data_IF_389701362861
#
_entry.id   IF_389701362861
#
_cell.length_a   1.000
_cell.length_b   1.000
_cell.length_c   1.000
_cell.angle_alpha   90.00
_cell.angle_beta   90.00
_cell.angle_gamma   90.00
#
_symmetry.space_group_name_H-M   'P 1'
#
loop_
_entity.id
_entity.type
_entity.pdbx_description
1 polymer ?
#
# COMPACT_ATOMS: atom_id res chain seq x y z
N UNK A 1 -2.44 -1.98 -21.05
CA UNK A 1 -2.25 -1.25 -19.41
C UNK A 1 -1.91 0.23 -19.66
N UNK A 2 -2.36 0.31 -18.37
CA UNK A 2 -2.32 2.18 -18.33
C UNK A 2 -0.84 2.41 -17.97
N UNK A 3 -0.10 3.52 -18.73
CA UNK A 3 0.80 4.41 -17.90
C UNK A 3 1.04 4.79 -16.81
N UNK A 4 1.80 5.06 -15.98
CA UNK A 4 1.99 5.67 -14.77
C UNK A 4 1.26 7.04 -14.98
N UNK A 5 1.48 7.99 -16.12
CA UNK A 5 0.97 9.27 -16.31
C UNK A 5 -0.45 9.41 -16.17
N UNK A 6 -1.36 8.38 -16.33
CA UNK A 6 -2.41 8.16 -16.00
C UNK A 6 -3.18 8.53 -14.53
N UNK A 7 -2.15 8.17 -13.92
CA UNK A 7 -2.52 7.67 -12.10
C UNK A 7 -2.46 9.25 -11.53
N UNK A 8 -2.82 9.46 -10.52
CA UNK A 8 -2.12 10.37 -9.62
C UNK A 8 -0.78 10.38 -8.96
N UNK A 9 -0.41 11.69 -8.42
CA UNK A 9 0.97 11.23 -8.24
C UNK A 9 1.45 10.32 -7.17
N UNK A 10 0.23 10.24 -6.44
CA UNK A 10 0.27 9.26 -5.44
C UNK A 10 0.70 7.88 -5.42
N UNK A 11 -0.44 7.79 -6.66
CA UNK A 11 -0.97 6.49 -7.22
C UNK A 11 0.60 5.84 -7.75
N UNK A 12 1.33 6.86 -8.39
CA UNK A 12 1.77 6.47 -9.64
C UNK A 12 3.24 6.20 -8.68
N UNK A 13 3.58 7.27 -7.59
CA UNK A 13 4.13 6.18 -6.59
C UNK A 13 4.19 5.18 -6.02
N UNK A 14 3.04 5.13 -5.69
CA UNK A 14 2.91 2.84 -5.10
C UNK A 14 2.85 2.18 -5.91
N UNK A 15 2.73 2.97 -7.11
CA UNK A 15 3.00 1.37 -8.28
C UNK A 15 4.64 1.46 -8.35
N UNK A 16 4.79 2.71 -8.45
CA UNK A 16 6.67 2.44 -8.41
C UNK A 16 7.02 1.41 -7.02
N UNK A 17 6.41 2.33 -5.80
CA UNK A 17 7.60 0.83 -5.27
C UNK A 17 6.83 -0.83 -5.27
N UNK A 18 5.44 -0.61 -5.60
CA UNK A 18 4.85 -1.95 -6.01
C UNK A 18 5.88 -2.86 -6.64
N UNK A 19 6.19 -2.44 -8.20
CA UNK A 19 6.98 -2.49 -9.35
C UNK A 19 8.03 -3.09 -8.70
N UNK A 20 9.14 -2.72 -7.81
CA UNK A 20 9.84 -3.11 -6.71
C UNK A 20 9.92 -4.10 -5.89
N UNK A 21 9.13 -4.41 -5.22
CA UNK A 21 8.18 -5.41 -4.36
C UNK A 21 6.89 -6.34 -4.86
N UNK A 22 6.91 -6.66 -6.09
CA UNK A 22 5.67 -7.05 -6.53
C UNK A 22 5.13 -8.47 -6.04
N UNK A 23 5.66 -9.16 -4.88
CA UNK A 23 5.14 -9.90 -4.01
C UNK A 23 5.20 -10.10 -2.50
N UNK A 24 5.36 -8.62 -2.39
CA UNK A 24 5.29 -8.16 -1.03
C UNK A 24 3.86 -6.99 -0.82
N UNK A 25 3.42 -7.81 0.47
CA UNK A 25 2.21 -6.86 0.66
C UNK A 25 2.55 -5.46 0.91
N UNK A 26 2.71 -4.14 0.58
CA UNK A 26 3.09 -2.52 0.95
C UNK A 26 2.07 -2.15 1.14
N UNK A 27 2.32 -1.28 2.71
CA UNK A 27 1.34 -0.41 3.39
C UNK A 27 2.32 0.72 3.29
N UNK A 28 1.20 1.22 2.84
CA UNK A 28 2.19 2.67 2.15
C UNK A 28 0.92 3.95 3.39
N UNK A 29 1.99 4.62 4.12
CA UNK A 29 1.20 5.74 4.88
C UNK A 29 0.85 6.09 4.42
N UNK A 30 -0.32 7.07 4.90
CA UNK A 30 -1.28 8.40 4.07
C UNK A 30 -2.00 8.53 5.50
N UNK A 31 -1.71 9.78 6.32
CA UNK A 31 -1.59 10.20 7.15
C UNK A 31 -2.14 9.57 8.74
N UNK A 32 -2.93 8.70 9.15
CA UNK A 32 -2.86 7.76 10.33
C UNK A 32 -3.38 7.02 9.90
N UNK A 33 -3.40 6.61 8.90
CA UNK A 33 -3.51 5.09 8.01
C UNK A 33 -2.45 4.67 7.41
N UNK A 34 -2.17 3.11 7.44
CA UNK A 34 -1.92 2.45 6.26
C UNK A 34 -2.45 1.92 5.14
N UNK A 35 -2.27 2.15 4.13
CA UNK A 35 -3.26 1.41 2.98
C UNK A 35 -2.56 0.95 1.94
N UNK A 36 -3.60 -0.18 1.80
CA UNK A 36 -3.25 -1.19 1.02
C UNK A 36 -3.81 -0.73 -0.41
N UNK A 37 -3.44 -1.25 -1.73
CA UNK A 37 -4.40 -1.20 -2.50
C UNK A 37 -4.34 -2.43 -3.77
N UNK A 38 -5.20 -2.50 -4.41
CA UNK A 38 -5.67 -2.90 -5.42
C UNK A 38 -5.36 -4.84 -5.17
N UNK A 39 -4.63 -5.06 -5.42
CA UNK A 39 -4.53 -6.71 -5.43
C UNK A 39 -4.29 -7.08 -3.56
N UNK A 40 -3.14 -5.78 -3.55
CA UNK A 40 -2.90 -6.54 -2.21
C UNK A 40 -3.74 -5.75 -1.01
N UNK A 41 -4.63 -4.92 -0.95
CA UNK A 41 -5.80 -4.75 -0.49
C UNK A 41 -6.69 -5.88 -0.53
N UNK A 42 -6.99 -6.23 -1.00
CA UNK A 42 -7.56 -7.94 -1.58
C UNK A 42 -7.03 -8.83 -0.87
N UNK A 43 -5.87 -9.09 -0.64
CA UNK A 43 -5.43 -9.77 0.19
C UNK A 43 -5.30 -9.97 1.71
N UNK A 44 -4.86 -8.25 2.18
CA UNK A 44 -5.26 -8.11 3.03
C UNK A 44 -6.84 -8.31 3.15
N UNK A 45 -7.48 -7.75 2.96
CA UNK A 45 -8.99 -8.38 3.65
C UNK A 45 -9.30 -9.84 3.67
N UNK A 46 -8.81 -10.70 2.85
CA UNK A 46 -9.17 -12.14 2.79
C UNK A 46 -8.08 -12.94 3.95
N UNK A 47 -6.98 -12.27 4.57
CA UNK A 47 -6.21 -12.62 5.52
C UNK A 47 -6.65 -12.16 6.85
N UNK A 48 -6.71 -10.87 6.86
CA UNK A 48 -6.72 -9.91 8.22
C UNK A 48 -7.92 -9.49 8.37
N UNK A 49 -8.88 -9.89 7.82
CA UNK A 49 -10.46 -9.47 7.72
C UNK A 49 -10.71 -7.83 7.83
N UNK A 50 -9.79 -7.34 7.25
CA UNK A 50 -9.96 -6.10 6.79
C UNK A 50 -10.59 -5.01 6.06
N UNK A 51 -11.58 -4.71 6.25
CA UNK A 51 -12.49 -3.93 5.30
C UNK A 51 -12.19 -3.31 4.03
N UNK A 52 -12.92 -4.10 2.68
CA UNK A 52 -12.56 -3.35 1.26
C UNK A 52 -13.00 -2.05 1.38
N UNK A 53 -12.45 -1.12 0.79
CA UNK A 53 -13.23 0.05 0.34
C UNK A 53 -12.77 0.36 -1.58
N UNK A 54 -13.52 1.24 -1.98
CA UNK A 54 -13.29 1.40 -3.21
C UNK A 54 -13.27 3.19 -3.00
N UNK A 55 -12.29 4.35 -3.88
CA UNK A 55 -12.50 5.26 -3.82
C UNK A 55 -11.73 5.90 -5.11
N UNK A 56 -13.11 6.68 -5.99
CA UNK A 56 -12.54 7.14 -6.74
C UNK A 56 -12.17 6.53 -7.80
N UNK A 57 -11.37 7.00 -8.95
CA UNK A 57 -10.55 5.82 -10.25
C UNK A 57 -9.10 6.42 -10.17
N UNK A 58 -8.25 5.76 -10.38
CA UNK A 58 -6.95 5.60 -11.41
C UNK A 58 -6.75 4.94 -12.32
N UNK A 59 -6.47 6.00 -13.78
CA UNK A 59 -6.14 5.28 -15.40
C UNK A 59 -7.73 4.36 -15.44
N UNK A 60 -9.11 4.89 -15.27
CA UNK A 60 -10.20 4.97 -15.34
C UNK A 60 -10.80 3.55 -14.40
N UNK A 61 -9.83 3.01 -13.80
CA UNK A 61 -10.11 1.80 -12.92
C UNK A 61 -10.79 2.27 -11.15
N UNK A 62 -11.39 1.68 -10.82
CA UNK A 62 -11.70 2.05 -9.09
C UNK A 62 -10.89 1.89 -8.13
N UNK A 63 -9.92 2.54 -7.38
CA UNK A 63 -8.95 2.33 -6.61
C UNK A 63 -9.45 1.54 -5.12
N UNK A 64 -9.47 0.08 -5.11
CA UNK A 64 -9.17 -0.78 -3.92
C UNK A 64 -8.33 -0.95 -2.86
N UNK A 65 -9.29 -0.81 -1.60
CA UNK A 65 -8.21 -0.04 -0.36
C UNK A 65 -8.87 -0.89 0.04
N UNK A 66 -7.49 -0.93 1.33
CA UNK A 66 -8.03 -1.64 3.06
C UNK A 66 -7.09 -0.87 3.80
N UNK A 67 -7.16 -0.25 4.92
CA UNK A 67 -6.40 0.59 5.50
C UNK A 67 -6.20 0.24 7.06
N UNK A 68 -5.69 0.25 7.47
CA UNK A 68 -5.33 0.03 9.34
C UNK A 68 -5.32 1.54 9.85
N UNK A 69 -5.29 1.55 10.91
CA UNK A 69 -4.77 2.78 11.80
C UNK A 69 -3.64 2.39 11.68
N UNK A 70 -2.58 3.60 11.96
CA UNK A 70 -1.07 3.40 12.15
C UNK A 70 -0.97 2.92 13.74
N UNK A 71 -1.62 3.22 14.95
CA UNK A 71 -1.24 2.45 15.73
C UNK A 71 -1.75 1.50 16.27
N UNK A 72 -2.36 0.85 15.13
CA UNK A 72 -2.41 -0.75 15.15
C UNK A 72 -1.70 -2.06 14.05
N UNK A 73 -0.90 -0.88 13.29
CA UNK A 73 -0.72 -1.53 12.45
C UNK A 73 0.38 -2.92 12.56
N UNK A 74 1.29 -2.85 14.16
CA UNK A 74 2.23 -3.80 14.24
C UNK A 74 1.83 -5.22 14.30
N UNK A 75 0.29 -4.89 15.23
CA UNK A 75 -0.67 -6.23 15.24
C UNK A 75 -0.73 -7.19 14.12
N UNK A 76 -1.21 -6.26 12.66
CA UNK A 76 -1.71 -6.76 11.74
C UNK A 76 -0.33 -7.17 10.88
N UNK A 77 0.76 -6.50 11.10
CA UNK A 77 1.81 -7.14 10.48
C UNK A 77 2.83 -8.19 11.00
N UNK A 78 2.91 -8.75 12.05
CA UNK A 78 2.66 -9.84 13.29
C UNK A 78 1.86 -10.88 12.54
N UNK A 79 0.62 -10.81 12.15
CA UNK A 79 -0.61 -11.95 11.54
C UNK A 79 0.33 -12.21 10.70
N UNK A 80 0.85 -11.15 9.59
CA UNK A 80 1.25 -11.55 8.16
C UNK A 80 2.25 -12.28 8.32
N UNK A 81 3.56 -11.76 8.88
CA UNK A 81 4.57 -12.71 9.17
C UNK A 81 4.50 -14.22 9.60
N UNK A 82 2.99 -14.45 10.29
CA UNK A 82 3.01 -15.59 10.66
C UNK A 82 2.75 -16.46 9.87
N UNK A 83 1.95 -15.76 8.88
CA UNK A 83 1.48 -16.67 7.93
C UNK A 83 2.17 -16.62 6.69
N UNK A 84 3.40 -16.53 6.97
CA UNK A 84 4.39 -16.16 5.61
C UNK A 84 4.36 -15.15 4.41
N UNK A 85 3.83 -13.71 5.06
CA UNK A 85 3.93 -13.19 4.16
C UNK A 85 5.15 -12.40 4.12
N UNK A 86 5.73 -11.45 3.29
CA UNK A 86 6.37 -10.57 2.87
C UNK A 86 5.58 -9.26 3.29
N UNK A 87 6.24 -8.50 3.80
CA UNK A 87 5.46 -6.95 3.82
C UNK A 87 6.80 -6.06 3.87
N UNK A 88 5.85 -4.44 3.54
CA UNK A 88 6.81 -3.48 3.26
C UNK A 88 6.29 -2.16 3.70
N UNK A 89 6.69 -1.41 4.67
CA UNK A 89 6.32 -0.11 4.85
C UNK A 89 6.71 0.76 3.67
N UNK A 90 6.17 2.01 3.56
CA UNK A 90 6.52 2.63 2.04
C UNK A 90 6.21 4.02 3.39
N UNK A 91 6.81 5.11 3.73
CA UNK A 91 6.54 6.01 4.21
C UNK A 91 6.97 7.51 3.04
N UNK A 92 6.12 8.45 2.69
CA UNK A 92 6.67 9.65 2.25
C UNK A 92 7.53 10.24 3.21
N UNK A 93 8.80 11.05 2.50
CA UNK A 93 9.63 11.23 3.78
C UNK A 93 10.17 12.94 2.73
N UNK A 94 9.64 14.30 3.48
CA UNK A 94 10.10 15.12 2.86
C UNK A 94 8.81 15.45 1.94
N UNK A 95 9.42 16.51 1.09
CA UNK A 95 8.48 16.72 0.51
C UNK A 95 7.75 16.28 -1.07
N UNK A 96 7.88 16.93 -1.55
CA UNK A 96 8.12 16.21 -3.43
C UNK A 96 9.46 15.69 -4.00
N UNK A 97 10.25 16.28 -4.01
CA UNK A 97 11.82 16.03 -4.08
C UNK A 97 12.22 15.27 -3.56
N UNK A 98 11.98 14.64 -2.76
CA UNK A 98 12.68 13.90 -1.77
C UNK A 98 11.15 12.29 -1.60
N UNK A 99 10.41 12.93 -2.24
CA UNK A 99 9.66 11.50 -2.50
C UNK A 99 9.97 10.17 -2.92
N UNK A 100 11.25 10.40 -3.89
CA UNK A 100 11.73 8.89 -4.31
C UNK A 100 12.19 8.46 -3.45
N UNK A 101 11.95 8.84 -2.38
CA UNK A 101 13.15 8.23 -0.50
C UNK A 101 11.67 7.75 0.01
N UNK A 102 11.18 6.56 -0.44
CA UNK A 102 9.76 5.91 0.73
C UNK A 102 10.69 5.28 1.50
N UNK A 103 10.17 4.99 2.33
CA UNK A 103 10.49 4.14 3.16
C UNK A 103 10.43 2.33 2.49
N UNK A 104 11.66 1.44 3.46
CA UNK A 104 11.87 0.07 3.06
C UNK A 104 10.95 -0.97 3.14
N UNK A 105 11.15 -1.70 2.96
CA UNK A 105 10.32 -3.06 3.45
C UNK A 105 11.08 -3.73 4.12
N UNK A 106 10.32 -3.93 5.37
CA UNK A 106 11.13 -5.24 6.64
C UNK A 106 9.93 -5.83 6.92
N UNK A 107 10.55 -7.16 7.31
CA UNK A 107 9.53 -8.37 7.67
C UNK A 107 10.10 -8.51 9.21
#
# INVERSE_FOLDING_TARGET
MASLDQHTPMMAQYLGIKADFPDTLVFYRMGDFYELFFDDARKANRLLDITLTSRGQSAGEPVVMAGVPVHSVENYLARLIKLGEAVAIAEQVGDVATAKEIGRAHV
#
